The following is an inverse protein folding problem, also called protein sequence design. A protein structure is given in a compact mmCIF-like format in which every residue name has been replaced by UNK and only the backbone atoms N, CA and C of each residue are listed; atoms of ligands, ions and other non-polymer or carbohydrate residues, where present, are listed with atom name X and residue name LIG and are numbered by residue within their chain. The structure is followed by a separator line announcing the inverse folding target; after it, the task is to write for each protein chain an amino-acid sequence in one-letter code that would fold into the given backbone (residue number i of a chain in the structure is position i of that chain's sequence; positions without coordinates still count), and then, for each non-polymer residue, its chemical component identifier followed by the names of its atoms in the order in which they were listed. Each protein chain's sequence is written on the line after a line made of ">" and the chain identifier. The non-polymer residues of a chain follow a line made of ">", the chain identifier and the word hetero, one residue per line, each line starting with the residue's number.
data_IF_473841626710
#
_entry.id   IF_473841626710
#
_cell.length_a   1.000
_cell.length_b   1.000
_cell.length_c   1.000
_cell.angle_alpha   90.00
_cell.angle_beta   90.00
_cell.angle_gamma   90.00
#
_symmetry.space_group_name_H-M   'P 1'
#
loop_
_entity.id
_entity.type
_entity.pdbx_description
1 polymer ?
#
# COMPACT_ATOMS: atom_id res chain seq x y z
N UNK A 1 -39.84 -57.48 -23.34
CA UNK A 1 -38.95 -56.13 -23.31
C UNK A 1 -39.16 -55.02 -22.51
N UNK A 2 -38.11 -55.13 -21.65
CA UNK A 2 -37.80 -54.32 -20.29
C UNK A 2 -36.04 -53.45 -20.94
N UNK A 3 -36.92 -52.08 -21.26
CA UNK A 3 -35.61 -51.55 -21.42
C UNK A 3 -34.96 -50.61 -20.48
N UNK A 4 -33.73 -50.77 -20.00
CA UNK A 4 -32.67 -50.08 -19.23
C UNK A 4 -32.19 -48.76 -19.41
N UNK A 5 -32.86 -47.52 -19.01
CA UNK A 5 -32.16 -46.55 -18.54
C UNK A 5 -31.02 -45.94 -18.53
N UNK A 6 -30.14 -45.75 -19.08
CA UNK A 6 -28.37 -45.66 -18.19
C UNK A 6 -28.24 -44.13 -18.14
N UNK A 7 -28.52 -43.83 -17.20
CA UNK A 7 -28.15 -42.17 -16.71
C UNK A 7 -26.80 -42.34 -16.66
N UNK A 8 -26.58 -41.31 -17.46
CA UNK A 8 -24.96 -40.55 -17.43
C UNK A 8 -25.28 -39.76 -16.50
N UNK A 9 -24.21 -39.61 -15.65
CA UNK A 9 -23.21 -38.53 -15.00
C UNK A 9 -22.33 -37.91 -15.11
N UNK A 10 -22.51 -36.66 -15.51
CA UNK A 10 -21.30 -35.96 -16.09
C UNK A 10 -20.76 -35.10 -14.28
N UNK A 11 -19.48 -35.48 -14.00
CA UNK A 11 -18.84 -34.75 -13.22
C UNK A 11 -18.16 -33.65 -14.06
N UNK A 12 -18.73 -32.46 -13.80
CA UNK A 12 -17.92 -31.41 -13.83
C UNK A 12 -17.04 -30.85 -13.05
N UNK A 13 -15.99 -31.46 -12.94
CA UNK A 13 -14.64 -31.20 -12.32
C UNK A 13 -14.04 -29.77 -12.54
N UNK A 14 -14.57 -29.04 -11.34
CA UNK A 14 -13.88 -27.28 -11.71
C UNK A 14 -12.56 -27.45 -11.15
N UNK A 15 -11.66 -27.39 -11.94
CA UNK A 15 -10.01 -27.33 -11.71
C UNK A 15 -10.12 -26.06 -10.98
N UNK A 16 -9.71 -26.22 -9.86
CA UNK A 16 -8.99 -24.98 -8.85
C UNK A 16 -7.63 -24.56 -9.31
N UNK A 17 -7.93 -23.48 -10.17
CA UNK A 17 -6.43 -23.13 -10.45
C UNK A 17 -5.89 -22.51 -8.90
N UNK A 18 -4.48 -23.39 -8.68
CA UNK A 18 -3.50 -23.28 -7.81
C UNK A 18 -3.20 -21.92 -8.56
N UNK A 19 -3.19 -20.89 -7.62
CA UNK A 19 -2.45 -19.95 -7.75
C UNK A 19 -1.11 -20.35 -7.63
N UNK A 20 -0.01 -19.43 -8.82
CA UNK A 20 1.57 -20.20 -8.66
C UNK A 20 2.02 -19.50 -7.06
N UNK A 21 2.92 -20.38 -6.51
CA UNK A 21 3.74 -19.64 -5.72
C UNK A 21 4.22 -18.14 -5.71
N UNK A 22 4.29 -17.57 -4.77
CA UNK A 22 4.60 -16.07 -4.78
C UNK A 22 6.08 -16.14 -5.38
N UNK A 23 6.99 -14.94 -6.04
CA UNK A 23 7.95 -14.78 -6.62
C UNK A 23 8.99 -14.80 -5.72
N UNK A 24 9.15 -15.19 -4.52
CA UNK A 24 9.72 -14.81 -3.93
C UNK A 24 11.18 -15.76 -3.53
N UNK A 25 12.41 -15.14 -3.15
CA UNK A 25 13.68 -15.82 -2.31
C UNK A 25 13.92 -15.62 -1.17
N UNK A 26 14.78 -16.41 0.07
CA UNK A 26 15.09 -16.11 1.05
C UNK A 26 16.53 -16.55 0.82
N UNK A 27 17.87 -15.86 1.00
CA UNK A 27 18.65 -15.47 1.10
C UNK A 27 19.40 -15.17 2.73
N UNK A 28 20.79 -16.50 2.53
CA UNK A 28 21.38 -16.22 4.12
C UNK A 28 22.08 -14.44 4.05
N UNK A 29 23.02 -14.36 3.39
CA UNK A 29 24.02 -13.13 2.92
C UNK A 29 23.42 -12.45 2.22
N UNK A 30 22.84 -11.20 3.40
CA UNK A 30 21.58 -10.32 2.79
C UNK A 30 22.27 -9.04 3.24
N UNK A 31 21.90 -7.76 3.21
CA UNK A 31 22.08 -6.74 3.56
C UNK A 31 21.62 -6.58 5.22
N UNK A 32 22.07 -6.18 6.20
CA UNK A 32 21.51 -6.22 7.83
C UNK A 32 20.53 -5.19 8.26
N UNK A 33 20.05 -4.57 7.21
CA UNK A 33 19.02 -3.82 6.92
C UNK A 33 17.48 -4.06 6.35
N UNK A 34 17.62 -5.46 6.00
CA UNK A 34 17.14 -6.40 4.90
C UNK A 34 16.32 -7.54 5.78
N UNK A 35 15.61 -8.13 5.70
CA UNK A 35 14.58 -9.23 6.58
C UNK A 35 15.21 -10.58 5.96
N UNK A 36 16.51 -10.08 4.39
CA UNK A 36 16.79 -11.57 3.92
C UNK A 36 15.97 -12.30 2.79
N UNK A 37 15.18 -11.55 2.51
CA UNK A 37 13.68 -11.73 1.51
C UNK A 37 13.34 -11.35 0.62
N UNK A 38 13.42 -11.73 -0.68
CA UNK A 38 13.50 -11.29 -2.29
C UNK A 38 12.14 -11.22 -3.16
N UNK A 39 11.76 -10.29 -3.22
CA UNK A 39 10.24 -10.04 -4.24
C UNK A 39 10.78 -9.55 -5.67
N UNK A 40 10.66 -10.33 -7.06
CA UNK A 40 11.40 -9.89 -7.54
C UNK A 40 12.68 -9.36 -8.37
N UNK A 41 13.67 -10.24 -7.48
CA UNK A 41 14.95 -9.59 -7.20
C UNK A 41 15.56 -8.35 -6.39
N UNK A 42 14.12 -7.74 -5.52
CA UNK A 42 14.53 -6.47 -4.47
C UNK A 42 14.55 -6.89 -3.18
N UNK A 43 15.16 -7.00 -2.25
CA UNK A 43 15.18 -7.24 -0.94
C UNK A 43 14.52 -6.59 -0.43
N UNK A 44 14.06 -7.48 0.80
CA UNK A 44 12.38 -6.28 1.49
C UNK A 44 13.24 -5.87 2.82
N UNK A 45 12.83 -4.87 3.13
CA UNK A 45 13.67 -3.33 4.19
C UNK A 45 12.80 -4.22 5.34
N UNK A 46 13.20 -3.54 6.68
CA UNK A 46 13.02 -4.10 7.96
C UNK A 46 11.63 -3.12 8.01
N UNK A 47 10.41 -3.30 8.70
CA UNK A 47 10.27 -2.42 9.09
C UNK A 47 10.20 -1.85 9.94
N UNK A 48 9.31 0.10 9.85
CA UNK A 48 10.01 1.06 10.96
C UNK A 48 8.89 0.89 12.10
N UNK A 49 9.33 0.79 13.13
CA UNK A 49 8.51 0.49 14.37
C UNK A 49 8.59 1.93 15.22
N UNK A 50 7.54 2.27 16.14
CA UNK A 50 6.99 3.21 16.89
C UNK A 50 8.17 4.07 17.20
N UNK A 51 9.55 3.70 17.46
CA UNK A 51 10.56 4.24 17.66
C UNK A 51 10.76 5.19 16.21
N UNK A 52 10.26 5.22 14.92
CA UNK A 52 10.57 6.56 13.93
C UNK A 52 9.03 7.38 14.11
N UNK A 53 8.40 7.52 14.88
CA UNK A 53 7.34 8.48 14.74
C UNK A 53 7.90 10.25 15.14
N UNK A 54 9.39 10.15 15.98
CA UNK A 54 10.27 11.31 15.62
C UNK A 54 10.71 12.02 13.99
N UNK A 55 10.63 10.73 13.59
CA UNK A 55 11.62 10.83 11.81
C UNK A 55 10.05 11.08 10.99
N UNK A 56 8.57 10.45 11.16
CA UNK A 56 7.62 10.35 10.32
C UNK A 56 6.81 12.41 10.53
N UNK A 57 7.33 12.75 12.00
CA UNK A 57 6.43 14.26 12.47
C UNK A 57 7.72 15.09 12.32
N UNK A 58 8.82 15.01 11.48
CA UNK A 58 10.11 15.84 11.61
C UNK A 58 9.55 17.08 10.92
N UNK A 59 9.74 18.61 11.37
CA UNK A 59 9.16 19.97 10.78
C UNK A 59 9.91 19.91 8.91
N UNK A 60 11.02 19.15 8.93
CA UNK A 60 12.10 18.86 7.23
C UNK A 60 10.85 18.49 6.81
N UNK A 61 10.39 17.37 6.79
CA UNK A 61 9.35 16.98 5.80
C UNK A 61 8.77 17.98 5.00
N UNK A 62 8.43 18.88 5.37
CA UNK A 62 7.54 19.71 4.70
C UNK A 62 8.45 20.23 3.70
N UNK A 63 9.56 20.70 4.06
CA UNK A 63 10.25 21.12 2.70
C UNK A 63 11.23 20.23 2.00
N UNK A 64 11.33 18.79 2.50
CA UNK A 64 12.22 17.61 1.64
C UNK A 64 11.01 17.45 1.09
N UNK A 65 10.08 16.79 1.44
CA UNK A 65 9.03 15.86 1.03
C UNK A 65 8.03 16.56 -0.19
N UNK A 66 7.37 17.79 0.43
CA UNK A 66 6.71 18.63 -0.07
C UNK A 66 4.93 17.88 -0.01
N UNK A 67 4.62 17.53 1.29
CA UNK A 67 3.44 16.70 0.92
C UNK A 67 2.45 17.72 0.26
N UNK A 68 2.51 18.71 0.24
CA UNK A 68 1.07 19.03 -0.51
C UNK A 68 1.13 18.98 -1.98
N UNK A 69 2.37 19.05 -2.52
CA UNK A 69 2.82 18.24 -3.68
C UNK A 69 2.10 16.74 -4.13
N UNK A 70 2.12 16.09 -3.17
CA UNK A 70 1.40 14.66 -3.01
C UNK A 70 0.24 14.47 -2.81
N UNK A 71 -0.49 15.50 -2.21
CA UNK A 71 -1.75 15.25 -2.03
C UNK A 71 -2.84 16.45 -3.32
N UNK A 72 -1.72 17.32 -3.80
CA UNK A 72 -2.55 17.98 -5.39
C UNK A 72 -2.82 16.92 -6.27
N UNK A 73 -1.60 15.86 -6.44
CA UNK A 73 -1.26 15.03 -7.08
C UNK A 73 -2.37 13.90 -7.21
N UNK A 74 -2.95 13.56 -5.93
CA UNK A 74 -3.69 12.14 -5.82
C UNK A 74 -5.03 13.06 -6.14
N UNK A 75 -5.37 13.78 -6.22
CA UNK A 75 -6.28 14.48 -6.64
C UNK A 75 -7.73 13.79 -5.98
N UNK A 76 -7.79 14.02 -4.54
CA UNK A 76 -8.48 13.89 -3.41
C UNK A 76 -9.78 14.43 -4.14
N UNK A 77 -11.05 13.53 -3.92
CA UNK A 77 -12.43 14.43 -4.37
C UNK A 77 -13.01 14.03 -2.70
N UNK A 78 -14.11 15.31 -2.64
CA UNK A 78 -14.89 14.74 -1.64
C UNK A 78 -15.96 13.43 -1.85
N UNK A 79 -16.24 13.29 -0.44
CA UNK A 79 -17.12 11.80 -0.70
C UNK A 79 -16.77 10.66 -0.53
N UNK A 80 -15.06 10.51 -1.23
CA UNK A 80 -14.14 9.49 -1.47
C UNK A 80 -13.29 8.68 0.11
N UNK A 81 -13.96 7.04 -0.51
CA UNK A 81 -12.92 6.59 0.75
C UNK A 81 -11.41 6.32 0.50
N UNK A 82 -10.75 6.86 1.29
CA UNK A 82 -9.09 6.73 0.90
C UNK A 82 -8.91 6.03 1.58
N UNK A 83 -7.49 4.88 1.57
CA UNK A 83 -6.76 3.88 2.40
C UNK A 83 -5.49 4.35 2.48
N UNK A 84 -4.90 4.61 3.70
CA UNK A 84 -3.66 4.87 3.94
C UNK A 84 -2.68 4.07 4.68
N UNK A 85 -2.19 3.02 3.83
CA UNK A 85 -1.35 1.60 4.03
C UNK A 85 -0.18 1.99 4.54
N UNK A 86 0.02 1.89 5.67
CA UNK A 86 1.37 2.12 6.53
C UNK A 86 1.05 3.43 7.21
N UNK A 87 -0.01 3.28 7.10
CA UNK A 87 -0.34 5.52 8.40
C UNK A 87 0.96 5.69 9.38
N UNK A 88 1.36 4.94 9.76
CA UNK A 88 2.35 5.35 11.34
C UNK A 88 1.78 6.14 11.88
N UNK A 89 2.13 7.79 12.33
CA UNK A 89 1.42 8.16 12.87
C UNK A 89 0.23 9.47 12.50
N UNK A 90 -0.14 8.52 11.13
CA UNK A 90 -1.50 9.61 10.46
C UNK A 90 -0.99 10.79 9.98
N UNK A 91 0.38 10.98 9.85
CA UNK A 91 0.67 12.06 9.16
C UNK A 91 0.25 12.67 7.56
N UNK A 92 -0.42 11.79 6.93
CA UNK A 92 -1.05 11.65 5.57
C UNK A 92 -2.67 11.71 5.86
N UNK A 93 -2.80 11.09 7.17
CA UNK A 93 -4.54 10.43 7.56
C UNK A 93 -5.07 11.81 7.37
N UNK A 94 -4.44 12.60 8.52
CA UNK A 94 -4.97 14.09 8.71
C UNK A 94 -5.14 14.88 8.29
N UNK A 95 -4.00 15.26 6.97
CA UNK A 95 -3.98 15.94 6.07
C UNK A 95 -4.99 15.51 4.94
N UNK A 96 -6.05 14.43 4.81
CA UNK A 96 -6.86 13.81 3.67
C UNK A 96 -8.00 13.85 4.01
N UNK A 97 -8.54 13.89 5.79
CA UNK A 97 -9.29 13.76 6.62
C UNK A 97 -10.50 15.41 5.82
N UNK A 98 -9.61 15.82 5.93
CA UNK A 98 -10.82 17.48 5.77
C UNK A 98 -10.98 17.42 3.81
N UNK A 99 -9.88 16.80 3.17
CA UNK A 99 -10.21 17.04 1.53
C UNK A 99 -11.42 15.87 1.39
N UNK A 100 -11.49 14.88 2.14
CA UNK A 100 -12.88 14.21 1.28
C UNK A 100 -13.94 14.37 2.30
N UNK A 101 -13.69 15.31 3.40
CA UNK A 101 -15.20 15.84 4.00
C UNK A 101 -16.07 15.18 4.94
N UNK A 102 -16.90 15.51 5.43
CA UNK A 102 -17.96 14.86 6.27
C UNK A 102 -18.46 13.72 5.66
N UNK A 103 -19.00 13.44 4.55
CA UNK A 103 -19.13 12.58 4.08
C UNK A 103 -18.27 11.26 3.20
N UNK A 104 -16.84 11.71 3.32
CA UNK A 104 -15.31 10.64 3.19
C UNK A 104 -15.58 10.38 4.27
N UNK A 105 -14.06 9.03 3.83
CA UNK A 105 -13.63 8.57 5.29
C UNK A 105 -11.96 8.16 4.51
N UNK A 106 -11.28 8.16 5.88
CA UNK A 106 -10.29 7.89 5.65
C UNK A 106 -9.92 6.50 6.73
N UNK A 107 -9.45 5.46 5.80
CA UNK A 107 -9.03 4.39 6.34
C UNK A 107 -7.73 4.13 6.95
N UNK A 108 -7.00 4.17 7.99
CA UNK A 108 -5.81 4.11 8.19
C UNK A 108 -5.10 3.11 8.85
N UNK A 109 -4.63 2.71 7.94
CA UNK A 109 -4.15 0.72 7.72
C UNK A 109 -2.50 0.87 8.45
N UNK A 110 -2.49 -0.20 9.21
CA UNK A 110 -0.83 -0.22 10.05
C UNK A 110 -0.96 -1.79 10.46
N UNK A 111 0.40 -2.44 10.25
CA UNK A 111 0.52 -3.44 11.34
C UNK A 111 0.83 -3.36 12.50
N UNK A 112 1.45 -2.35 13.15
CA UNK A 112 1.76 -1.78 14.39
C UNK A 112 0.66 -1.18 15.06
N UNK A 113 0.04 -1.90 16.20
CA UNK A 113 -1.08 -1.60 17.23
C UNK A 113 -0.58 -0.02 17.48
N UNK A 114 0.46 0.29 17.84
CA UNK A 114 0.79 1.05 18.91
C UNK A 114 0.34 2.46 17.79
N UNK A 115 0.71 2.27 16.64
CA UNK A 115 0.67 3.14 15.49
C UNK A 115 -0.72 3.55 15.63
N UNK A 116 -1.58 2.58 15.03
CA UNK A 116 -3.04 3.25 15.09
C UNK A 116 -3.70 3.28 16.58
N UNK A 117 -2.94 3.48 17.58
CA UNK A 117 -3.61 4.13 19.22
C UNK A 117 -3.20 5.28 19.23
N UNK A 118 -1.83 5.39 18.38
CA UNK A 118 -1.17 6.94 18.59
C UNK A 118 -2.43 8.12 17.53
N UNK A 119 -3.03 7.46 16.28
CA UNK A 119 -3.83 7.66 15.50
C UNK A 119 -5.18 8.05 16.19
N UNK A 120 -5.78 6.90 16.40
CA UNK A 120 -7.27 7.38 17.60
C UNK A 120 -7.03 8.21 18.43
N UNK A 121 -6.06 8.08 19.45
CA UNK A 121 -5.94 9.24 20.34
C UNK A 121 -5.73 10.36 19.83
N UNK A 122 -5.41 11.42 18.79
CA UNK A 122 -5.02 11.78 17.58
C UNK A 122 -6.32 12.35 17.36
N UNK A 123 -6.80 11.84 16.83
CA UNK A 123 -8.46 11.81 15.84
C UNK A 123 -9.34 12.46 17.39
N UNK A 124 -9.31 11.98 18.58
CA UNK A 124 -10.16 11.88 19.60
C UNK A 124 -9.90 13.49 20.35
N UNK A 125 -8.45 13.84 20.17
CA UNK A 125 -8.21 14.99 20.83
C UNK A 125 -8.14 15.92 19.76
N UNK A 126 -8.67 16.09 18.58
CA UNK A 126 -8.54 16.87 16.95
C UNK A 126 -10.17 16.83 16.74
N UNK A 127 -10.88 15.96 17.28
CA UNK A 127 -12.06 15.80 17.48
C UNK A 127 -12.27 15.76 15.91
N UNK A 128 -11.51 14.88 15.25
CA UNK A 128 -12.07 14.48 13.74
C UNK A 128 -12.30 12.83 13.51
N UNK A 129 -13.34 12.97 12.72
CA UNK A 129 -14.60 11.77 13.03
C UNK A 129 -14.59 10.77 11.90
N UNK A 130 -13.92 11.36 10.64
CA UNK A 130 -13.91 10.79 9.47
C UNK A 130 -12.39 9.73 9.28
N UNK A 131 -11.58 9.25 10.35
CA UNK A 131 -10.66 8.69 10.21
C UNK A 131 -11.01 7.05 10.93
N UNK A 132 -10.90 5.80 10.18
CA UNK A 132 -11.43 5.07 10.82
C UNK A 132 -9.57 4.11 11.15
N UNK A 133 -9.19 3.36 11.74
CA UNK A 133 -8.20 2.85 12.35
C UNK A 133 -8.23 1.37 11.98
N UNK A 134 -7.40 0.80 11.13
CA UNK A 134 -7.49 -0.51 10.68
C UNK A 134 -6.60 -1.44 10.77
N UNK A 135 -6.46 -2.35 11.44
CA UNK A 135 -4.85 -3.57 11.82
C UNK A 135 -5.03 -4.08 10.93
N UNK A 136 -4.04 -3.90 10.10
CA UNK A 136 -3.57 -4.92 9.10
C UNK A 136 -2.83 -6.40 9.61
N UNK A 137 -2.43 -7.09 8.47
CA UNK A 137 -1.73 -8.10 9.04
C UNK A 137 -0.31 -8.02 7.70
N UNK A 138 0.74 -8.47 7.82
CA UNK A 138 1.77 -8.45 6.85
C UNK A 138 1.03 -8.61 5.41
N UNK A 139 0.09 -9.60 5.26
CA UNK A 139 0.00 -9.93 3.75
C UNK A 139 -1.42 -9.33 3.57
N UNK A 140 -2.56 -9.09 4.52
CA UNK A 140 -3.75 -8.34 4.12
C UNK A 140 -3.98 -7.08 4.70
N UNK A 141 -4.54 -6.19 3.83
CA UNK A 141 -5.15 -4.85 4.84
C UNK A 141 -6.06 -4.57 5.16
N UNK A 142 -6.47 -5.90 5.87
CA UNK A 142 -8.33 -6.11 6.15
C UNK A 142 -9.38 -5.18 5.74
N UNK A 143 -9.55 -4.71 4.72
CA UNK A 143 -9.98 -3.98 3.80
C UNK A 143 -11.29 -5.17 2.93
N UNK A 144 -12.86 -4.27 3.31
CA UNK A 144 -14.09 -4.72 2.56
C UNK A 144 -13.98 -4.67 0.85
N UNK A 145 -14.24 -5.76 -0.07
CA UNK A 145 -13.94 -5.86 -1.20
C UNK A 145 -14.66 -4.46 -1.59
N UNK A 146 -14.31 -3.74 -2.87
CA UNK A 146 -14.61 -2.91 -3.79
C UNK A 146 -15.33 -1.47 -2.89
N UNK A 147 -14.21 -1.10 -1.48
CA UNK A 147 -15.33 -0.66 -0.85
C UNK A 147 -14.19 0.84 -0.78
N UNK A 148 -12.94 0.76 -1.56
CA UNK A 148 -11.96 2.43 -1.33
C UNK A 148 -11.61 2.73 -3.07
N UNK A 149 -12.09 4.22 -3.02
CA UNK A 149 -11.57 4.59 -4.23
C UNK A 149 -10.21 4.92 -4.20
N UNK A 150 -8.73 5.04 -3.28
CA UNK A 150 -7.91 5.12 -3.83
C UNK A 150 -7.01 4.81 -2.57
N UNK A 151 -6.24 4.13 -2.92
CA UNK A 151 -5.17 3.49 -1.85
C UNK A 151 -3.58 3.74 -2.10
N UNK A 152 -2.93 4.60 -0.76
CA UNK A 152 -1.74 4.57 -1.41
C UNK A 152 -0.76 4.74 -0.09
N UNK A 153 0.18 4.70 -0.50
CA UNK A 153 1.35 4.36 0.46
C UNK A 153 2.47 5.20 -0.08
N UNK A 154 3.49 5.71 1.55
CA UNK A 154 4.29 6.80 1.69
C UNK A 154 5.43 6.38 2.02
N UNK A 155 6.61 5.70 1.31
CA UNK A 155 8.03 5.10 2.01
C UNK A 155 7.37 4.00 3.02
N UNK A 156 6.34 3.36 2.86
CA UNK A 156 5.89 2.30 3.18
C UNK A 156 6.01 0.43 2.01
N UNK A 157 5.80 0.78 0.62
CA UNK A 157 5.60 -0.59 -0.15
C UNK A 157 7.04 -0.90 0.09
N UNK A 158 8.42 -0.27 0.20
CA UNK A 158 9.37 -1.34 0.13
C UNK A 158 9.40 -1.83 1.17
N UNK A 159 8.92 -2.09 2.40
CA UNK A 159 8.88 -2.76 4.11
C UNK A 159 8.00 -3.72 3.72
N UNK A 160 6.90 -3.95 2.84
CA UNK A 160 5.90 -4.77 2.84
C UNK A 160 7.08 -6.18 3.04
N UNK A 161 6.32 -7.29 3.76
CA UNK A 161 6.74 -8.25 3.97
C UNK A 161 6.37 -9.89 2.69
N UNK A 162 5.11 -9.49 2.53
CA UNK A 162 4.70 -10.48 1.46
C UNK A 162 3.54 -9.48 0.27
N UNK A 163 4.67 -8.47 -0.78
CA UNK A 163 3.68 -6.96 -1.24
C UNK A 163 2.60 -7.68 -2.19
N UNK A 164 2.78 -9.62 -2.79
CA UNK A 164 2.09 -9.58 -3.67
C UNK A 164 1.18 -9.89 -3.20
N UNK A 165 0.74 -10.69 -1.88
CA UNK A 165 -0.70 -10.89 -1.25
C UNK A 165 -1.43 -10.00 -1.07
N UNK A 166 -0.59 -8.70 -0.56
CA UNK A 166 -0.53 -7.49 -0.31
C UNK A 166 -1.52 -6.61 -1.26
N UNK A 167 -1.10 -6.26 -2.41
CA UNK A 167 -1.61 -5.75 -3.58
C UNK A 167 -2.75 -6.81 -4.38
N UNK A 168 -2.46 -8.09 -3.93
CA UNK A 168 -3.72 -9.19 -4.39
C UNK A 168 -5.48 -8.25 -3.43
N UNK A 169 -4.68 -8.42 -2.18
CA UNK A 169 -5.83 -8.20 -1.73
C UNK A 169 -6.14 -6.39 -1.76
N UNK A 170 -5.30 -5.67 -2.08
CA UNK A 170 -5.06 -3.70 -2.10
C UNK A 170 -6.31 -4.15 -3.15
N UNK A 171 -6.13 -4.94 -4.37
CA UNK A 171 -6.37 -4.84 -6.09
C UNK A 171 -8.13 -5.79 -5.40
N UNK A 172 -8.96 -6.54 -4.72
CA UNK A 172 -10.05 -6.89 -4.11
C UNK A 172 -10.97 -5.91 -3.31
N UNK A 173 -10.12 -4.84 -2.99
CA UNK A 173 -10.28 -3.57 -1.63
C UNK A 173 -10.66 -2.44 -3.03
N UNK A 174 -9.85 -2.46 -3.96
CA UNK A 174 -10.64 -1.28 -4.63
C UNK A 174 -11.96 -1.29 -5.70
N UNK A 175 -12.92 -0.05 -5.69
CA UNK A 175 -13.88 -0.05 -6.63
C UNK A 175 -13.59 -0.58 -7.58
N UNK A 176 -14.19 -0.23 -9.15
CA UNK A 176 -13.84 -0.63 -10.46
C UNK A 176 -13.11 0.95 -10.61
N UNK A 177 -12.28 1.26 -11.79
CA UNK A 177 -12.09 2.13 -11.69
C UNK A 177 -11.35 3.25 -10.33
N UNK A 178 -10.82 2.30 -9.37
CA UNK A 178 -10.35 2.55 -8.30
C UNK A 178 -8.61 2.67 -8.66
N UNK A 179 -7.77 3.40 -8.12
CA UNK A 179 -5.95 3.57 -8.08
C UNK A 179 -5.81 2.94 -6.68
N UNK A 180 -4.50 2.57 -6.88
CA UNK A 180 -3.35 3.14 -6.63
C UNK A 180 -2.36 3.49 -6.83
N UNK A 181 -1.43 4.62 -5.56
CA UNK A 181 -0.60 5.52 -5.91
C UNK A 181 0.94 4.89 -4.48
N UNK A 182 1.78 4.99 -5.28
CA UNK A 182 3.32 4.62 -4.49
C UNK A 182 3.82 5.74 -4.50
N UNK A 183 4.36 5.94 -3.31
CA UNK A 183 5.35 7.10 -2.93
C UNK A 183 6.05 6.69 -2.65
N UNK A 184 7.82 6.57 -2.99
CA UNK A 184 8.76 6.24 -2.52
C UNK A 184 9.94 6.85 -2.50
N UNK A 185 11.00 7.05 -2.20
CA UNK A 185 12.49 7.85 -2.51
C UNK A 185 13.13 7.21 -3.56
N UNK A 186 13.56 7.87 -4.40
CA UNK A 186 14.68 7.78 -5.83
C UNK A 186 15.13 6.72 -5.33
N UNK A 187 15.50 5.80 -5.35
CA UNK A 187 16.95 4.61 -5.31
C UNK A 187 18.06 5.51 -6.85
N UNK A 188 17.21 5.85 -7.83
CA UNK A 188 18.33 6.59 -9.10
C UNK A 188 19.24 7.60 -8.90
N UNK A 189 18.58 8.32 -7.33
CA UNK A 189 19.22 9.88 -7.54
C UNK A 189 20.24 9.60 -5.69
N UNK A 190 21.37 9.91 -6.66
CA UNK A 190 22.51 9.57 -5.57
C UNK A 190 22.32 10.79 -4.36
N UNK A 191 21.87 11.81 -4.35
CA UNK A 191 21.57 12.80 -3.38
C UNK A 191 20.88 12.45 -2.70
N UNK A 192 19.58 12.04 -2.50
CA UNK A 192 18.74 11.06 -1.78
C UNK A 192 19.40 10.49 -0.87
N UNK A 193 19.83 11.13 0.59
CA UNK A 193 20.60 10.47 1.92
C UNK A 193 19.53 9.87 2.70
N UNK A 194 18.67 8.78 1.87
CA UNK A 194 18.17 7.79 2.65
C UNK A 194 18.67 6.30 2.33
N UNK A 195 18.74 5.21 3.30
CA UNK A 195 19.55 4.21 2.88
C UNK A 195 18.88 3.29 1.79
N UNK A 196 19.54 2.26 1.70
CA UNK A 196 19.37 1.92 0.43
C UNK A 196 18.18 1.01 0.15
N UNK A 197 17.95 -0.03 1.36
CA UNK A 197 16.46 -0.64 1.14
C UNK A 197 15.51 0.02 1.12
N UNK A 198 15.49 1.54 1.83
CA UNK A 198 14.43 2.29 2.02
C UNK A 198 14.20 3.60 1.30
N UNK A 199 14.66 2.38 -0.42
CA UNK A 199 14.78 3.51 -2.00
C UNK A 199 14.45 2.45 -2.52
N UNK A 200 13.12 2.81 -3.97
CA UNK A 200 12.90 2.37 -4.84
C UNK A 200 12.87 2.87 -6.09
N UNK A 201 13.68 2.18 -7.11
CA UNK A 201 13.56 2.89 -8.19
C UNK A 201 12.12 2.70 -9.04
N UNK A 202 11.54 3.82 -10.07
CA UNK A 202 10.40 3.73 -10.72
C UNK A 202 10.14 2.31 -11.45
N UNK A 203 11.31 2.24 -12.15
CA UNK A 203 11.03 0.80 -12.73
C UNK A 203 10.95 -0.55 -11.86
N UNK A 204 11.39 -0.91 -10.64
CA UNK A 204 11.08 -1.93 -9.66
C UNK A 204 9.79 -1.68 -9.42
N UNK A 205 9.22 -0.43 -9.08
CA UNK A 205 7.77 -0.58 -8.38
C UNK A 205 6.86 -0.49 -9.87
N UNK A 206 7.04 0.12 -10.70
CA UNK A 206 6.50 -0.26 -11.75
C UNK A 206 6.03 -2.10 -12.00
N UNK A 207 7.73 -2.70 -12.01
CA UNK A 207 7.71 -3.79 -12.24
C UNK A 207 6.72 -4.71 -11.19
N UNK A 208 6.80 -4.60 -10.16
CA UNK A 208 6.21 -4.90 -8.68
C UNK A 208 4.82 -4.63 -8.90
N UNK A 209 4.36 -3.90 -9.01
CA UNK A 209 2.12 -3.55 -9.17
C UNK A 209 2.11 -4.36 -10.26
N UNK A 210 2.59 -4.80 -11.82
CA UNK A 210 2.27 -4.81 -13.01
C UNK A 210 1.99 -6.47 -12.57
N UNK A 211 3.01 -7.48 -12.15
CA UNK A 211 3.03 -8.46 -11.65
C UNK A 211 1.61 -8.46 -10.77
N UNK A 212 1.72 -7.79 -10.01
CA UNK A 212 0.21 -8.00 -9.08
C UNK A 212 -1.32 -7.69 -10.05
N UNK A 213 -0.93 -7.53 -11.30
CA UNK A 213 -2.11 -7.21 -11.79
C UNK A 213 -2.57 -5.64 -12.27
N UNK A 214 -1.82 -4.96 -11.45
CA UNK A 214 -2.06 -3.05 -11.73
C UNK A 214 -1.81 -2.77 -13.16
N UNK A 215 -2.34 -1.75 -13.99
CA UNK A 215 -1.74 -0.76 -15.14
C UNK A 215 -1.32 0.32 -14.42
N UNK A 216 0.03 0.55 -15.24
CA UNK A 216 0.34 1.65 -14.78
C UNK A 216 -0.15 2.89 -15.27
N UNK A 217 -0.24 4.06 -14.77
CA UNK A 217 -1.38 5.06 -15.35
C UNK A 217 -0.16 6.15 -15.97
N UNK A 218 0.53 6.52 -14.45
CA UNK A 218 1.60 7.88 -14.68
C UNK A 218 2.41 8.01 -13.96
N UNK A 219 3.52 8.17 -14.06
CA UNK A 219 4.72 8.69 -12.78
C UNK A 219 4.84 10.31 -12.68
N UNK A 220 4.13 11.16 -11.46
CA UNK A 220 4.51 12.46 -11.25
C UNK A 220 5.81 12.56 -10.68
N UNK A 221 6.57 13.37 -11.43
CA UNK A 221 8.43 13.58 -11.04
C UNK A 221 8.10 15.23 -10.71
N UNK A 222 7.34 16.29 -9.82
CA UNK A 222 7.24 17.02 -8.83
C UNK A 222 8.30 17.02 -7.97
N UNK A 223 8.21 15.78 -7.33
CA UNK A 223 8.46 15.67 -5.64
C UNK A 223 10.12 15.44 -5.59
N UNK A 224 10.42 16.36 -4.61
CA UNK A 224 11.99 16.35 -4.64
C UNK A 224 12.88 15.43 -4.86
N UNK A 225 12.37 14.70 -3.76
CA UNK A 225 13.43 13.38 -3.34
C UNK A 225 12.42 11.94 -3.49
N UNK A 226 10.89 11.59 -4.33
CA UNK A 226 10.29 10.54 -3.96
C UNK A 226 9.34 10.48 -5.73
N UNK A 227 9.53 9.31 -5.99
CA UNK A 227 8.81 8.75 -6.65
C UNK A 227 7.20 9.12 -6.29
N UNK A 228 6.12 9.30 -7.57
CA UNK A 228 4.43 9.31 -7.06
C UNK A 228 4.57 8.73 -8.32
N UNK A 229 4.17 7.35 -8.23
CA UNK A 229 3.71 6.56 -9.39
C UNK A 229 2.29 6.16 -9.51
N UNK A 230 1.34 5.90 -9.72
CA UNK A 230 -0.15 6.07 -10.17
C UNK A 230 -0.57 4.51 -10.70
N UNK A 231 -1.61 3.87 -10.16
CA UNK A 231 -1.87 2.85 -11.05
C UNK A 231 -3.39 2.66 -11.08
N UNK A 232 -3.77 2.11 -11.82
CA UNK A 232 -5.35 1.71 -12.26
C UNK A 232 -5.19 -0.07 -11.40
N UNK A 233 -6.78 -0.13 -11.18
CA UNK A 233 -6.88 -1.64 -10.74
C UNK A 233 -7.24 -2.64 -12.11
#
# INVERSE_FOLDING_TARGET
>A
MRSLLAALWLFSGALACAAAPAPYETRADHDPDGIGKFYLGREIAHVMGPGGVPWLERRERETEERPQLTLDALQIAPGQTIADLGAGSGYYSFRIAPLVGAQGRVLAIDVEPRMLKIISERARRAAVANITTVLSTPSDPNLEPGSVDLLFMVDVYHELEFPFEMLTKVREALRPGGRVALIEYKAEDPAVMIKPLHKMTERQIIRELTAAGFRHQKTIRTLPLQHLVLFEK
#
